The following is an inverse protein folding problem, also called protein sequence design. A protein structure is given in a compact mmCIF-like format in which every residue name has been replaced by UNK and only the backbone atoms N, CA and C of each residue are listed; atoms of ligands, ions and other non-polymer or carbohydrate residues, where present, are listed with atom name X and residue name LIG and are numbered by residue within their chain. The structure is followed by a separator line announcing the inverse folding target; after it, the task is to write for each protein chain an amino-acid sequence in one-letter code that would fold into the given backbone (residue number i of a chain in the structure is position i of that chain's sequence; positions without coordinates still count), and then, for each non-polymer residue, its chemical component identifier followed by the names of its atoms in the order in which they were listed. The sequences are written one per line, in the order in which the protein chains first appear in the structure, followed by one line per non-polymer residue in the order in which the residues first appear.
data_IF_353425893591
#
_entry.id   IF_353425893591
#
_cell.length_a   1.000
_cell.length_b   1.000
_cell.length_c   1.000
_cell.angle_alpha   90.00
_cell.angle_beta   90.00
_cell.angle_gamma   90.00
#
_symmetry.space_group_name_H-M   'P 1'
#
loop_
_entity.id
_entity.type
_entity.pdbx_description
1 polymer ?
#
# COMPACT_ATOMS: atom_id res chain seq x y z
N UNK A 1 14.19 -16.62 -10.91
CA UNK A 1 12.75 -15.53 -11.09
C UNK A 1 13.57 -14.70 -12.30
N UNK A 2 12.26 -15.07 -13.08
CA UNK A 2 12.53 -14.05 -14.24
C UNK A 2 12.18 -12.66 -14.56
N UNK A 3 12.88 -11.94 -14.18
CA UNK A 3 12.88 -10.33 -13.65
C UNK A 3 11.82 -9.51 -14.54
N UNK A 4 11.94 -9.92 -16.57
CA UNK A 4 10.60 -9.30 -17.18
C UNK A 4 9.16 -9.59 -16.43
N UNK A 5 9.41 -11.03 -16.07
CA UNK A 5 7.99 -11.36 -16.01
C UNK A 5 7.37 -10.93 -15.26
N UNK A 6 7.93 -10.48 -13.74
CA UNK A 6 7.50 -10.40 -12.41
C UNK A 6 6.80 -8.66 -12.54
N UNK A 7 8.23 -8.05 -13.79
CA UNK A 7 7.46 -6.73 -13.65
C UNK A 7 6.26 -6.28 -13.95
N UNK A 8 5.74 -6.92 -15.55
CA UNK A 8 4.73 -7.28 -16.22
C UNK A 8 3.94 -7.40 -15.28
N UNK A 9 4.13 -8.25 -14.32
CA UNK A 9 2.30 -8.78 -13.57
C UNK A 9 2.16 -7.99 -12.29
N UNK A 10 3.19 -7.21 -11.87
CA UNK A 10 3.05 -6.34 -11.11
C UNK A 10 2.44 -4.90 -11.34
N UNK A 11 2.65 -4.27 -12.76
CA UNK A 11 1.84 -3.72 -13.49
C UNK A 11 0.81 -3.61 -14.35
N UNK A 12 0.53 -5.00 -14.48
CA UNK A 12 -0.89 -5.07 -14.64
C UNK A 12 -1.88 -5.43 -13.72
N UNK A 13 -1.50 -5.66 -12.54
CA UNK A 13 -1.87 -5.73 -11.24
C UNK A 13 -2.48 -4.21 -10.53
N UNK A 14 -1.32 -3.49 -10.50
CA UNK A 14 -1.59 -2.02 -10.35
C UNK A 14 -2.72 -1.12 -11.21
N UNK A 15 -2.69 -1.39 -12.51
CA UNK A 15 -3.32 -1.36 -13.60
C UNK A 15 -4.58 -1.55 -13.41
N UNK A 16 -4.70 -2.76 -13.44
CA UNK A 16 -6.26 -3.69 -13.26
C UNK A 16 -6.94 -3.12 -11.84
N UNK A 17 -6.24 -2.81 -10.62
CA UNK A 17 -6.74 -2.28 -9.52
C UNK A 17 -7.42 -0.56 -9.35
N UNK A 18 -6.61 0.15 -10.59
CA UNK A 18 -7.07 1.65 -11.12
C UNK A 18 -5.82 2.22 -10.52
N UNK A 19 -4.91 1.42 -9.77
CA UNK A 19 -3.33 1.85 -8.73
C UNK A 19 -2.01 2.27 -9.47
N UNK A 20 -1.77 2.32 -11.18
CA UNK A 20 -0.67 3.17 -11.69
C UNK A 20 -0.39 4.03 -11.64
N UNK A 21 -0.96 4.84 -11.44
CA UNK A 21 -0.84 6.44 -10.76
C UNK A 21 -0.76 6.71 -9.39
N UNK A 22 -0.93 6.00 -8.64
CA UNK A 22 -1.04 6.35 -7.24
C UNK A 22 0.22 6.78 -6.72
N UNK A 23 0.62 7.88 -5.99
CA UNK A 23 1.98 7.89 -5.69
C UNK A 23 1.96 7.46 -3.89
N UNK A 24 0.65 8.00 -3.67
CA UNK A 24 0.66 7.49 -2.04
C UNK A 24 -1.05 6.21 -1.60
N UNK A 25 -0.10 5.23 -1.40
CA UNK A 25 -1.29 3.99 -1.11
C UNK A 25 -1.26 3.91 0.43
N UNK A 26 -2.71 4.46 0.94
CA UNK A 26 -3.06 5.03 2.42
C UNK A 26 -4.43 3.37 2.46
N UNK A 27 -4.09 3.07 4.15
CA UNK A 27 -4.94 2.51 4.32
C UNK A 27 -5.41 3.10 6.13
N UNK A 28 -6.70 2.66 6.46
CA UNK A 28 -6.81 3.61 7.69
C UNK A 28 -8.17 2.77 8.44
N UNK A 29 -8.74 3.18 9.58
CA UNK A 29 -9.99 3.04 10.22
C UNK A 29 -9.59 1.59 11.31
N UNK A 30 -9.15 0.74 10.59
CA UNK A 30 -8.25 -0.49 11.34
C UNK A 30 -7.15 -1.05 10.72
N UNK A 31 -6.50 -1.56 11.83
CA UNK A 31 -5.50 -2.42 11.39
C UNK A 31 -5.76 -3.32 10.86
N UNK A 32 -4.74 -2.99 9.55
CA UNK A 32 -4.37 -4.44 8.50
C UNK A 32 -3.86 -5.62 9.06
N UNK A 33 -4.32 -6.76 8.13
CA UNK A 33 -3.41 -7.95 8.94
C UNK A 33 -1.59 -8.01 7.81
N UNK A 34 -1.29 -8.19 8.93
CA UNK A 34 0.38 -8.25 8.50
C UNK A 34 0.51 -8.97 6.90
N UNK A 35 -0.33 -10.10 6.89
CA UNK A 35 -0.07 -10.77 5.56
C UNK A 35 -0.40 -10.17 4.28
N UNK A 36 -1.62 -9.52 4.70
CA UNK A 36 -2.14 -8.59 3.78
C UNK A 36 -1.06 -7.31 2.84
N UNK A 37 -0.72 -7.14 4.32
CA UNK A 37 0.40 -6.05 3.69
C UNK A 37 1.35 -6.52 3.06
N UNK A 38 1.86 -7.57 4.13
CA UNK A 38 3.39 -8.07 2.88
C UNK A 38 2.71 -8.65 1.38
N UNK A 39 1.62 -9.04 1.21
CA UNK A 39 1.16 -9.28 0.13
C UNK A 39 1.41 -8.13 -0.98
N UNK A 40 0.68 -6.89 -0.51
CA UNK A 40 0.77 -6.25 -1.16
C UNK A 40 2.06 -5.62 -1.50
N UNK A 41 3.41 -5.86 -0.80
CA UNK A 41 4.31 -5.38 -0.78
C UNK A 41 5.34 -6.19 -1.55
N UNK A 42 4.34 -7.43 -1.70
CA UNK A 42 4.99 -8.48 -2.87
C UNK A 42 4.79 -8.28 -4.18
N UNK A 43 3.80 -7.53 -4.33
CA UNK A 43 3.30 -7.46 -5.72
C UNK A 43 3.87 -5.91 -6.15
N UNK A 44 4.35 -5.18 -5.71
CA UNK A 44 5.02 -3.80 -5.61
C UNK A 44 3.80 -2.62 -5.29
N UNK A 45 2.73 -3.19 -4.38
CA UNK A 45 2.13 -1.69 -3.67
C UNK A 45 2.16 -1.97 -2.54
N UNK A 46 3.16 -0.37 -2.02
CA UNK A 46 3.45 -0.68 -1.21
C UNK A 46 2.61 0.77 -0.08
N UNK A 47 1.64 -0.14 0.63
CA UNK A 47 0.74 0.71 1.19
C UNK A 47 1.16 0.98 2.88
N UNK A 48 0.89 2.26 3.36
CA UNK A 48 0.66 3.00 4.45
C UNK A 48 -0.32 3.11 5.06
N UNK A 49 -0.12 2.47 6.74
CA UNK A 49 -1.41 2.69 7.59
C UNK A 49 -1.36 3.90 8.22
N UNK A 50 -2.67 4.62 8.07
CA UNK A 50 -3.03 5.77 8.81
C UNK A 50 -3.98 6.03 9.97
N UNK A 51 -3.77 6.56 10.86
CA UNK A 51 -5.01 6.50 12.05
C UNK A 51 -5.33 8.13 11.85
N UNK A 52 -6.98 7.66 12.81
CA UNK A 52 -7.49 9.29 12.21
C UNK A 52 -8.74 8.98 13.38
N UNK A 53 -9.65 9.83 13.54
CA UNK A 53 -11.01 10.09 13.48
C UNK A 53 -11.53 11.40 13.09
N UNK A 54 -12.80 11.37 13.00
CA UNK A 54 -13.60 12.36 12.48
C UNK A 54 -12.98 13.50 13.32
N UNK A 55 -13.33 13.42 15.51
CA UNK A 55 -12.91 14.35 15.79
C UNK A 55 -11.07 15.17 16.11
N UNK A 56 -10.19 14.34 15.03
CA UNK A 56 -9.04 15.05 14.56
C UNK A 56 -9.34 15.26 13.10
N UNK A 57 -10.01 15.52 12.52
CA UNK A 57 -10.10 16.21 11.02
C UNK A 57 -9.30 15.30 10.07
N UNK A 58 -10.33 13.87 10.34
CA UNK A 58 -9.59 12.72 9.39
C UNK A 58 -8.42 12.24 10.05
N UNK A 59 -6.98 12.29 9.02
CA UNK A 59 -6.08 11.54 9.88
C UNK A 59 -4.71 12.71 10.72
N UNK A 60 -4.41 12.15 11.35
CA UNK A 60 -3.56 12.40 12.87
C UNK A 60 -2.05 12.17 12.29
N UNK A 61 -2.05 10.98 12.18
CA UNK A 61 -0.86 9.62 11.95
C UNK A 61 -0.40 8.96 10.81
N UNK A 62 0.52 9.07 9.92
CA UNK A 62 0.43 8.06 8.73
C UNK A 62 2.31 7.49 8.49
N UNK A 63 1.82 6.19 8.31
CA UNK A 63 3.62 5.35 7.97
C UNK A 63 4.15 5.88 6.88
N UNK A 64 4.07 7.15 6.35
CA UNK A 64 4.65 7.82 5.13
C UNK A 64 5.98 8.73 5.14
N UNK A 65 7.14 8.15 4.61
CA UNK A 65 7.09 7.44 3.42
C UNK A 65 7.09 5.78 3.39
N UNK A 66 6.44 4.62 3.05
CA UNK A 66 6.61 3.53 3.34
C UNK A 66 8.02 2.69 3.69
N UNK A 67 7.51 2.16 4.66
CA UNK A 67 9.06 1.28 5.36
C UNK A 67 8.22 -0.03 5.82
N UNK A 68 8.94 -0.76 5.01
CA UNK A 68 8.95 -2.40 4.51
C UNK A 68 9.29 -3.22 6.41
N UNK A 69 10.60 -2.58 7.14
CA UNK A 69 11.34 -2.52 8.66
C UNK A 69 10.36 -2.61 9.28
N UNK A 70 9.09 -1.36 9.65
CA UNK A 70 8.34 -1.05 10.58
C UNK A 70 6.71 -1.56 10.29
#
# INVERSE_FOLDING_TARGET
KIPFVNSLIKKKLAEGLGLDQARVLGCGSAPVSPALLDWYHSVGLNITEAWGMTESFAYSTINYPFRADK
#
